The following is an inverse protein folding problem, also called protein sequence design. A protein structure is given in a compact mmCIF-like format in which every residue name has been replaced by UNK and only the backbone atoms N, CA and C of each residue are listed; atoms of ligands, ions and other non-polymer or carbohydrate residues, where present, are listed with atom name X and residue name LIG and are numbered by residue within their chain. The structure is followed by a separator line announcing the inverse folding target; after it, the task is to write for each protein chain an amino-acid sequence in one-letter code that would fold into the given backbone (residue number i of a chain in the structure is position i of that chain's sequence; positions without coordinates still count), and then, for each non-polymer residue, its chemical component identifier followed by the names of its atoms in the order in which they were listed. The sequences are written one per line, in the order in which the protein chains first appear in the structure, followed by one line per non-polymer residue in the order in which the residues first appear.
data_IF_334557900325
#
_entry.id   IF_334557900325
#
_cell.length_a   1.000
_cell.length_b   1.000
_cell.length_c   1.000
_cell.angle_alpha   90.00
_cell.angle_beta   90.00
_cell.angle_gamma   90.00
#
_symmetry.space_group_name_H-M   'P 1'
#
loop_
_entity.id
_entity.type
_entity.pdbx_description
1 polymer ?
#
# COMPACT_ATOMS: atom_id res chain seq x y z
N UNK A 1 20.57 -12.81 -20.49
CA UNK A 1 20.37 -12.06 -21.03
C UNK A 1 20.89 -12.20 -22.57
N UNK A 2 21.98 -12.21 -22.15
CA UNK A 2 23.12 -12.18 -23.17
C UNK A 2 22.61 -13.93 -23.95
N UNK A 3 22.01 -14.62 -23.57
CA UNK A 3 21.33 -15.95 -23.88
C UNK A 3 20.56 -16.12 -24.87
N UNK A 4 19.42 -15.06 -24.96
CA UNK A 4 18.80 -14.75 -25.94
C UNK A 4 19.70 -14.41 -27.34
N UNK A 5 20.91 -13.63 -26.84
CA UNK A 5 21.35 -12.77 -28.37
C UNK A 5 22.58 -13.71 -28.58
N UNK A 6 22.58 -14.74 -28.33
CA UNK A 6 23.70 -15.59 -28.30
C UNK A 6 24.38 -16.19 -29.68
N UNK A 7 25.60 -15.83 -30.13
CA UNK A 7 25.48 -15.93 -31.74
C UNK A 7 25.43 -16.68 -32.11
N UNK A 8 25.58 -18.69 -31.74
CA UNK A 8 24.97 -19.62 -32.26
C UNK A 8 23.47 -19.74 -31.85
N UNK A 9 22.79 -19.99 -33.15
CA UNK A 9 21.10 -20.19 -32.49
C UNK A 9 20.68 -21.59 -31.87
N UNK A 10 21.57 -22.11 -31.40
CA UNK A 10 21.33 -23.79 -31.10
C UNK A 10 21.36 -23.48 -29.11
N UNK A 11 22.24 -22.20 -29.24
CA UNK A 11 22.38 -22.11 -27.93
C UNK A 11 21.56 -21.02 -27.02
N UNK A 12 20.67 -20.67 -27.86
CA UNK A 12 19.23 -19.89 -27.69
C UNK A 12 18.36 -20.38 -26.99
N UNK A 13 17.72 -20.23 -25.96
CA UNK A 13 16.73 -20.22 -25.01
C UNK A 13 15.63 -19.85 -26.04
N UNK A 14 14.32 -20.55 -25.85
CA UNK A 14 12.71 -20.88 -26.58
C UNK A 14 12.66 -19.21 -26.56
N UNK A 15 11.92 -18.95 -27.75
CA UNK A 15 11.33 -17.68 -28.02
C UNK A 15 10.75 -16.89 -27.09
N UNK A 16 9.60 -17.93 -26.06
CA UNK A 16 8.55 -17.89 -24.95
C UNK A 16 9.98 -17.06 -23.96
N UNK A 17 10.66 -18.01 -23.68
CA UNK A 17 12.05 -17.76 -22.36
C UNK A 17 12.33 -16.33 -22.60
N UNK A 18 12.59 -16.14 -24.05
CA UNK A 18 12.78 -14.53 -23.95
C UNK A 18 12.56 -13.43 -24.33
N UNK A 19 10.87 -13.95 -24.78
CA UNK A 19 9.55 -12.71 -24.38
C UNK A 19 9.74 -12.39 -23.13
N UNK A 20 9.59 -13.53 -22.06
CA UNK A 20 9.82 -13.64 -20.30
C UNK A 20 10.38 -12.76 -20.16
N UNK A 21 11.78 -12.66 -20.36
CA UNK A 21 13.21 -12.38 -19.77
C UNK A 21 12.87 -10.84 -20.48
N UNK A 22 12.51 -10.29 -21.75
CA UNK A 22 12.37 -8.55 -22.42
C UNK A 22 11.51 -8.12 -21.22
N UNK A 23 10.22 -8.51 -21.34
CA UNK A 23 9.25 -8.10 -20.38
C UNK A 23 9.02 -7.85 -19.23
N UNK A 24 10.57 -7.65 -18.16
CA UNK A 24 10.85 -7.30 -17.05
C UNK A 24 11.97 -6.64 -17.41
N UNK A 25 12.22 -5.81 -18.56
CA UNK A 25 13.64 -4.97 -18.61
C UNK A 25 12.67 -3.07 -18.49
N UNK A 26 13.11 -2.42 -17.79
CA UNK A 26 12.96 -1.23 -17.92
C UNK A 26 13.66 -0.63 -19.14
N UNK A 27 12.67 0.02 -19.69
CA UNK A 27 13.47 0.53 -21.28
C UNK A 27 14.25 2.07 -20.94
N UNK A 28 15.73 2.05 -19.87
CA UNK A 28 16.34 2.98 -19.85
C UNK A 28 17.44 2.47 -20.77
N UNK A 29 17.92 2.67 -21.69
CA UNK A 29 18.66 2.41 -22.61
C UNK A 29 20.28 2.90 -21.84
N UNK A 30 21.52 2.15 -21.45
CA UNK A 30 22.20 2.20 -21.41
C UNK A 30 22.94 3.66 -21.91
N UNK A 31 23.20 4.90 -21.33
CA UNK A 31 23.97 5.96 -21.36
C UNK A 31 25.26 5.94 -22.40
N UNK A 32 24.67 5.67 -23.74
CA UNK A 32 25.95 5.47 -24.43
C UNK A 32 26.46 6.77 -25.00
N UNK A 33 28.12 6.95 -24.35
CA UNK A 33 28.90 8.05 -24.40
C UNK A 33 29.28 8.67 -23.52
N UNK A 34 29.29 8.47 -22.06
CA UNK A 34 30.25 8.44 -20.85
C UNK A 34 31.33 8.12 -20.78
N UNK A 35 32.41 8.57 -20.15
CA UNK A 35 33.40 7.51 -20.40
C UNK A 35 33.53 6.70 -18.77
N UNK A 36 34.29 5.87 -19.09
CA UNK A 36 34.37 4.90 -17.93
C UNK A 36 34.74 5.21 -16.50
N UNK A 37 34.52 6.28 -16.04
CA UNK A 37 35.33 7.21 -14.99
C UNK A 37 33.68 7.47 -13.66
N UNK A 38 32.49 7.02 -14.53
CA UNK A 38 31.79 7.53 -13.66
C UNK A 38 30.86 7.09 -13.19
N UNK A 39 31.56 6.59 -11.91
CA UNK A 39 31.04 5.54 -10.76
C UNK A 39 29.23 6.30 -10.50
N UNK A 40 29.31 6.91 -11.08
CA UNK A 40 27.67 8.26 -10.67
C UNK A 40 26.71 7.27 -11.69
N UNK A 41 26.95 6.50 -12.58
CA UNK A 41 26.20 5.71 -13.38
C UNK A 41 25.74 4.06 -12.85
N UNK A 42 26.64 3.00 -12.64
CA UNK A 42 26.41 2.35 -11.67
C UNK A 42 26.01 1.73 -10.79
N UNK A 43 25.38 2.60 -9.93
CA UNK A 43 24.43 2.48 -8.89
C UNK A 43 23.33 2.25 -9.24
N UNK A 44 23.00 3.70 -9.63
CA UNK A 44 21.32 3.64 -10.28
C UNK A 44 20.87 2.50 -11.52
N UNK A 45 21.87 1.78 -11.81
CA UNK A 45 22.28 0.69 -12.92
C UNK A 45 21.50 -0.86 -12.04
N UNK A 46 22.47 -0.92 -10.97
CA UNK A 46 22.46 -1.67 -9.96
C UNK A 46 21.32 -1.84 -9.49
N UNK A 47 20.62 -0.78 -8.87
CA UNK A 47 19.12 -0.49 -8.37
C UNK A 47 18.20 -0.90 -9.36
N UNK A 48 18.10 -0.78 -10.32
CA UNK A 48 17.12 -1.43 -11.25
C UNK A 48 17.66 -2.85 -11.65
N UNK A 49 18.28 -3.31 -11.97
CA UNK A 49 18.89 -4.82 -12.08
C UNK A 49 18.26 -5.48 -11.32
N UNK A 50 18.64 -5.16 -9.54
CA UNK A 50 18.40 -5.44 -8.33
C UNK A 50 16.71 -5.90 -7.99
N UNK A 51 15.65 -4.37 -8.74
CA UNK A 51 14.35 -4.71 -8.98
C UNK A 51 13.84 -5.65 -9.56
N UNK A 52 14.95 -5.91 -10.67
CA UNK A 52 14.18 -6.71 -11.87
C UNK A 52 14.28 -8.37 -11.12
N UNK A 53 15.17 -8.56 -10.70
CA UNK A 53 15.53 -10.05 -9.56
C UNK A 53 14.47 -9.91 -8.78
N UNK A 54 14.15 -8.83 -8.31
CA UNK A 54 13.55 -9.17 -6.76
C UNK A 54 11.90 -9.03 -7.54
N UNK A 55 11.46 -8.63 -8.57
CA UNK A 55 9.97 -8.99 -9.00
C UNK A 55 9.91 -10.41 -9.69
N UNK A 56 11.12 -10.95 -10.30
CA UNK A 56 11.32 -12.47 -10.51
C UNK A 56 11.43 -13.27 -9.66
N UNK A 57 11.48 -12.71 -8.19
CA UNK A 57 11.24 -13.75 -6.65
C UNK A 57 13.18 -14.17 -6.84
N UNK A 58 13.64 -13.95 -7.54
CA UNK A 58 15.38 -14.00 -7.06
C UNK A 58 16.39 -13.16 -6.46
N UNK A 59 15.63 -13.46 -5.09
CA UNK A 59 16.07 -12.75 -4.00
C UNK A 59 17.59 -12.33 -3.65
N UNK A 60 18.62 -13.92 -3.77
CA UNK A 60 19.53 -13.71 -3.76
C UNK A 60 19.75 -12.78 -4.49
N UNK A 61 20.10 -12.89 -5.61
CA UNK A 61 21.32 -11.97 -7.03
C UNK A 61 20.53 -10.73 -6.40
N UNK A 62 19.05 -10.22 -6.39
CA UNK A 62 18.92 -8.77 -6.17
C UNK A 62 19.50 -8.34 -4.94
N UNK A 63 20.03 -9.26 -3.54
CA UNK A 63 20.21 -8.78 -2.55
C UNK A 63 21.95 -8.62 -2.71
N UNK A 64 22.24 -9.71 -3.69
CA UNK A 64 23.84 -8.80 -3.94
C UNK A 64 24.07 -7.90 -4.46
N UNK A 65 22.99 -7.26 -5.38
CA UNK A 65 22.86 -6.26 -6.70
C UNK A 65 22.99 -5.27 -5.49
N UNK A 66 21.59 -5.08 -4.68
CA UNK A 66 21.74 -4.11 -3.54
C UNK A 66 22.86 -3.73 -2.39
N UNK A 67 23.63 -5.27 -2.36
CA UNK A 67 24.86 -4.65 -1.45
C UNK A 67 26.05 -3.92 -2.24
N UNK A 68 26.50 -4.39 -3.34
CA UNK A 68 26.96 -3.21 -4.33
C UNK A 68 26.73 -2.21 -3.95
N UNK A 69 25.68 -1.71 -4.33
CA UNK A 69 25.22 -0.82 -4.41
C UNK A 69 25.26 0.26 -2.67
N UNK A 70 25.12 -0.13 -1.94
CA UNK A 70 26.00 -0.09 -0.30
C UNK A 70 27.66 0.04 -0.67
N UNK A 71 27.88 -0.65 -1.02
CA UNK A 71 29.69 -1.13 -1.20
C UNK A 71 30.42 0.24 -1.35
N UNK A 72 29.65 0.56 -2.97
CA UNK A 72 29.95 1.49 -3.94
C UNK A 72 29.93 2.90 -3.57
N UNK A 73 28.66 3.08 -2.26
CA UNK A 73 28.48 4.34 -2.25
C UNK A 73 29.55 5.02 -1.36
N UNK A 74 30.14 6.47 -1.80
CA UNK A 74 30.64 6.96 -1.43
C UNK A 74 30.39 8.58 -1.18
N UNK A 75 29.85 9.35 -2.16
CA UNK A 75 29.33 10.51 -1.70
C UNK A 75 28.21 10.61 -1.61
N UNK A 76 27.53 12.23 -1.27
CA UNK A 76 26.33 12.50 -0.85
C UNK A 76 25.36 12.26 -1.92
N UNK A 77 25.83 12.48 -3.01
CA UNK A 77 24.80 12.23 -4.74
C UNK A 77 24.29 10.79 -4.29
N UNK A 78 25.12 9.37 -3.97
CA UNK A 78 25.06 8.12 -3.61
C UNK A 78 24.24 7.63 -2.51
N UNK A 79 23.97 8.92 -1.56
CA UNK A 79 23.16 8.21 -0.19
C UNK A 79 21.69 8.20 -0.58
N UNK A 80 21.27 8.45 -1.76
CA UNK A 80 19.54 8.10 -2.13
C UNK A 80 19.40 7.06 -2.76
N UNK A 81 20.86 6.42 -3.64
CA UNK A 81 20.53 5.58 -4.10
C UNK A 81 20.90 4.18 -2.78
N UNK A 82 21.81 4.34 -1.92
CA UNK A 82 22.41 3.85 -0.82
C UNK A 82 20.66 3.50 0.25
N UNK A 83 19.99 4.84 0.81
CA UNK A 83 18.79 4.16 0.89
C UNK A 83 17.66 3.26 0.33
N UNK A 84 17.33 3.93 -1.33
CA UNK A 84 16.53 2.65 -1.95
C UNK A 84 17.14 1.40 -1.90
N UNK A 85 18.78 1.03 -1.91
CA UNK A 85 19.15 -0.39 -1.52
C UNK A 85 18.92 -0.91 -0.51
N UNK A 86 18.89 -0.10 0.66
CA UNK A 86 18.86 -0.49 2.14
C UNK A 86 17.20 -0.91 1.96
N UNK A 87 16.17 0.03 1.84
CA UNK A 87 15.03 -0.34 1.51
C UNK A 87 14.85 -1.59 0.97
N UNK A 88 15.43 -2.12 -0.24
CA UNK A 88 14.84 -3.07 -1.29
C UNK A 88 15.94 -4.48 -0.62
N UNK A 89 16.82 -4.50 0.09
CA UNK A 89 17.17 -5.07 1.04
C UNK A 89 16.11 -5.40 2.28
N UNK A 90 15.55 -4.81 2.76
CA UNK A 90 14.35 -4.71 3.91
C UNK A 90 13.25 -5.26 3.09
N UNK A 91 13.13 -5.42 2.11
CA UNK A 91 11.74 -5.92 1.68
C UNK A 91 12.33 -7.51 0.74
N UNK A 92 13.62 -7.40 1.13
CA UNK A 92 14.03 -9.01 0.63
C UNK A 92 13.55 -9.71 2.06
N UNK A 93 14.46 -8.96 2.97
CA UNK A 93 14.20 -9.67 4.25
C UNK A 93 13.05 -10.04 4.86
N UNK A 94 12.07 -9.48 4.65
CA UNK A 94 10.48 -9.31 4.79
C UNK A 94 10.26 -10.77 3.89
N UNK A 95 10.65 -10.50 2.81
CA UNK A 95 10.10 -12.49 1.55
C UNK A 95 10.65 -13.08 2.10
N UNK A 96 11.80 -13.04 3.04
CA UNK A 96 12.87 -14.55 3.55
C UNK A 96 11.79 -14.60 5.10
N UNK A 97 10.93 -14.03 5.73
CA UNK A 97 10.97 -13.77 6.86
C UNK A 97 11.95 -13.29 8.02
N UNK A 98 13.07 -12.98 7.99
CA UNK A 98 13.64 -12.49 8.57
C UNK A 98 13.91 -11.05 8.96
N UNK A 99 12.92 -11.09 10.39
CA UNK A 99 12.54 -9.71 10.71
C UNK A 99 13.56 -8.72 11.38
N UNK A 100 14.03 -9.58 12.33
CA UNK A 100 14.76 -8.66 12.93
C UNK A 100 15.93 -7.94 11.51
N UNK A 101 16.08 -8.30 10.35
CA UNK A 101 17.47 -8.03 9.38
C UNK A 101 16.10 -6.96 8.82
N UNK A 102 15.10 -7.10 8.71
CA UNK A 102 13.66 -5.86 7.98
C UNK A 102 13.89 -4.55 8.80
N UNK A 103 14.07 -4.58 10.57
CA UNK A 103 14.00 -3.39 11.14
C UNK A 103 15.45 -2.83 10.99
N UNK A 104 16.71 -3.43 11.05
CA UNK A 104 18.20 -3.23 10.62
C UNK A 104 18.05 -2.30 9.26
N UNK A 105 17.03 -2.92 8.27
CA UNK A 105 17.72 -2.07 6.97
C UNK A 105 16.69 -0.94 6.79
N UNK A 106 15.27 -1.38 7.24
CA UNK A 106 14.49 0.01 7.15
C UNK A 106 14.62 1.10 8.05
N UNK A 107 15.16 0.71 9.23
CA UNK A 107 15.77 1.81 9.97
C UNK A 107 16.93 2.87 9.45
N UNK A 108 17.81 1.52 8.54
CA UNK A 108 18.98 2.44 8.40
C UNK A 108 18.43 3.09 6.86
N UNK A 109 17.44 2.87 6.27
CA UNK A 109 17.09 3.50 5.20
C UNK A 109 16.30 5.10 5.62
N UNK A 110 15.81 5.17 6.79
CA UNK A 110 14.76 5.99 6.91
C UNK A 110 15.69 7.08 8.02
N UNK A 111 17.19 6.91 8.26
CA UNK A 111 18.44 7.48 8.54
C UNK A 111 18.67 8.57 7.30
N UNK A 112 18.85 7.87 6.54
CA UNK A 112 19.89 7.68 5.32
C UNK A 112 18.32 8.74 4.62
N UNK A 113 17.61 8.51 4.30
CA UNK A 113 16.67 9.27 4.02
C UNK A 113 15.95 10.84 4.39
N UNK A 114 16.06 10.59 6.09
CA UNK A 114 16.04 11.52 6.46
C UNK A 114 17.51 12.66 7.08
N UNK A 115 18.49 12.37 6.90
CA UNK A 115 19.95 13.05 6.66
C UNK A 115 19.68 13.55 5.08
N UNK A 116 19.32 13.05 4.19
CA UNK A 116 18.84 14.00 2.81
C UNK A 116 17.65 14.67 2.29
N UNK A 117 17.08 14.91 3.58
CA UNK A 117 15.75 15.54 3.57
C UNK A 117 14.83 15.24 2.56
N UNK A 118 14.65 13.61 2.22
CA UNK A 118 13.90 13.65 1.58
C UNK A 118 12.69 12.58 1.89
N UNK A 119 11.68 13.38 2.33
CA UNK A 119 10.76 12.80 3.31
C UNK A 119 9.65 11.97 2.68
N UNK A 120 9.35 12.52 0.95
CA UNK A 120 9.19 10.93 0.05
C UNK A 120 9.50 9.64 0.12
N UNK A 121 10.78 9.74 0.29
CA UNK A 121 11.39 8.53 0.87
C UNK A 121 11.62 7.82 2.21
N UNK A 122 11.56 8.60 3.18
CA UNK A 122 11.21 8.15 4.52
C UNK A 122 9.56 7.71 4.26
N UNK A 123 8.89 8.60 3.74
CA UNK A 123 7.55 7.74 3.92
C UNK A 123 7.02 7.03 3.52
N UNK A 124 7.66 6.39 2.17
CA UNK A 124 7.23 5.05 1.57
C UNK A 124 8.13 4.47 2.19
N UNK A 125 9.06 4.31 3.02
CA UNK A 125 9.66 3.05 3.98
C UNK A 125 8.76 3.12 4.85
N UNK A 126 8.05 3.64 5.70
CA UNK A 126 7.53 3.79 7.11
C UNK A 126 5.87 2.95 6.55
N UNK A 127 5.43 2.90 5.05
CA UNK A 127 4.23 2.70 4.53
C UNK A 127 4.15 1.05 4.46
N UNK A 128 5.83 0.27 4.27
CA UNK A 128 5.96 -0.49 3.92
C UNK A 128 6.14 -1.33 5.23
N UNK A 129 6.97 -0.72 5.46
CA UNK A 129 7.14 -1.09 7.01
C UNK A 129 5.55 -1.83 7.66
N UNK A 130 4.76 -0.69 7.68
CA UNK A 130 3.67 -0.90 8.20
C UNK A 130 2.63 -2.27 7.33
N UNK A 131 2.96 -2.27 6.44
CA UNK A 131 2.25 -3.12 5.65
C UNK A 131 2.53 -4.64 6.09
N UNK A 132 4.05 -5.00 6.43
CA UNK A 132 4.42 -5.82 6.95
C UNK A 132 4.30 -5.92 8.37
N UNK A 133 3.89 -5.20 8.88
CA UNK A 133 3.51 -5.24 10.47
C UNK A 133 1.91 -5.83 10.62
N UNK A 134 1.41 -5.20 10.00
CA UNK A 134 0.04 -5.66 9.62
C UNK A 134 0.29 -7.09 9.01
N UNK A 135 1.02 -7.75 8.10
CA UNK A 135 0.94 -8.74 7.59
C UNK A 135 1.55 -9.79 9.06
N UNK A 136 2.43 -9.77 9.80
CA UNK A 136 3.00 -10.29 10.77
C UNK A 136 1.74 -10.26 11.99
N UNK A 137 0.43 -9.24 12.12
CA UNK A 137 -0.51 -9.39 13.14
C UNK A 137 -1.08 -10.06 12.84
N UNK A 138 -1.65 -10.37 11.48
CA UNK A 138 -2.61 -10.90 11.12
C UNK A 138 -2.24 -12.49 11.05
N UNK A 139 -1.34 -12.69 10.82
CA UNK A 139 -1.03 -14.76 11.18
C UNK A 139 -0.95 -14.88 12.45
N UNK A 140 -0.19 -13.79 13.13
CA UNK A 140 -0.55 -14.36 14.76
C UNK A 140 -2.01 -14.09 15.29
N UNK A 141 -2.72 -13.17 14.58
CA UNK A 141 -4.07 -13.28 14.77
C UNK A 141 -5.05 -14.55 14.83
N UNK A 142 -4.36 -14.56 13.54
CA UNK A 142 -4.95 -16.24 13.13
C UNK A 142 -4.83 -16.85 13.71
N UNK A 143 -3.49 -17.28 13.88
CA UNK A 143 -3.21 -18.28 15.01
C UNK A 143 -3.73 -18.72 16.39
N UNK A 144 -3.92 -17.32 17.16
CA UNK A 144 -4.34 -17.63 18.60
C UNK A 144 -5.87 -17.33 18.45
N UNK A 145 -6.84 -17.21 17.29
CA UNK A 145 -8.18 -17.28 16.97
C UNK A 145 -8.75 -16.11 17.34
N UNK A 146 -7.78 -15.06 17.36
CA UNK A 146 -8.61 -13.43 17.67
C UNK A 146 -8.88 -13.20 16.55
N UNK A 147 -10.22 -13.26 15.69
CA UNK A 147 -10.80 -12.50 14.54
C UNK A 147 -11.30 -11.50 14.48
N UNK A 148 -11.50 -10.23 15.62
CA UNK A 148 -11.37 -9.36 15.94
C UNK A 148 -10.25 -8.82 15.34
N UNK A 149 -8.49 -9.02 15.94
CA UNK A 149 -7.63 -8.78 15.59
C UNK A 149 -7.39 -8.47 14.05
N UNK A 150 -7.92 -10.07 13.53
CA UNK A 150 -7.57 -10.47 12.03
C UNK A 150 -8.20 -9.09 11.22
N UNK A 151 -9.59 -8.54 11.31
CA UNK A 151 -10.20 -7.86 10.73
C UNK A 151 -9.54 -6.65 10.39
N UNK A 152 -8.71 -5.88 12.01
CA UNK A 152 -7.99 -4.80 11.88
C UNK A 152 -7.03 -4.80 11.88
N UNK A 153 -6.19 -5.87 11.37
CA UNK A 153 -4.72 -6.05 10.29
C UNK A 153 -5.35 -6.07 8.83
N UNK A 154 -6.26 -7.12 8.58
CA UNK A 154 -6.53 -6.75 7.23
C UNK A 154 -7.35 -5.52 6.57
N UNK A 155 -8.20 -4.48 7.59
CA UNK A 155 -7.94 -3.04 7.20
C UNK A 155 -6.59 -2.16 7.13
N UNK A 156 -5.80 -2.69 7.87
CA UNK A 156 -4.39 -1.62 8.06
C UNK A 156 -3.47 -2.10 7.07
N UNK A 157 -3.49 -3.25 6.13
CA UNK A 157 -2.89 -3.31 5.10
C UNK A 157 -3.91 -3.03 4.13
N UNK A 158 -5.11 -2.97 3.40
CA UNK A 158 -6.03 -2.51 3.18
C UNK A 158 -6.07 -0.82 2.82
N UNK A 159 -5.89 -0.17 3.66
CA UNK A 159 -5.51 1.43 3.60
C UNK A 159 -3.95 1.64 3.48
N UNK A 160 -2.60 0.66 3.78
CA UNK A 160 -1.71 1.25 3.28
C UNK A 160 -1.71 0.67 1.26
N UNK A 161 -2.70 -0.29 1.04
CA UNK A 161 -2.34 -0.88 -0.64
C UNK A 161 -3.00 0.56 -1.21
N UNK A 162 -4.53 0.87 -0.64
CA UNK A 162 -5.20 2.19 -1.06
C UNK A 162 -4.42 3.15 -1.37
N UNK A 163 -3.18 3.56 -0.11
CA UNK A 163 -2.37 4.56 -0.65
C UNK A 163 -1.24 4.15 -1.46
N UNK A 164 -1.18 2.89 -1.63
CA UNK A 164 -0.19 2.79 -2.90
C UNK A 164 -0.59 2.61 -4.20
N UNK A 165 -1.98 3.12 -4.23
CA UNK A 165 -2.71 3.09 -5.43
C UNK A 165 -3.22 1.76 -5.85
N UNK A 166 -2.98 0.78 -4.88
CA UNK A 166 -2.97 -0.76 -5.47
C UNK A 166 -4.39 -0.70 -5.22
N UNK A 167 -5.09 -0.83 -5.81
CA UNK A 167 -6.42 -0.25 -5.45
C UNK A 167 -7.12 -1.94 -5.34
N UNK A 168 -6.91 -3.22 -6.38
CA UNK A 168 -7.31 -4.45 -6.67
C UNK A 168 -6.52 -5.24 -5.25
N UNK A 169 -5.86 -4.90 -4.67
CA UNK A 169 -5.20 -5.57 -3.30
C UNK A 169 -6.07 -5.16 -2.42
N UNK A 170 -6.53 -3.95 -2.13
CA UNK A 170 -7.26 -3.16 -0.98
C UNK A 170 -8.25 -3.87 -1.22
N UNK A 171 -9.15 -3.72 -2.36
CA UNK A 171 -10.48 -4.21 -2.47
C UNK A 171 -10.44 -5.46 -1.88
N UNK A 172 -9.60 -6.74 -2.42
CA UNK A 172 -9.66 -8.02 -1.97
C UNK A 172 -9.33 -7.54 -0.28
N UNK A 173 -8.65 -7.17 -0.03
CA UNK A 173 -8.35 -7.08 1.48
C UNK A 173 -9.36 -6.82 2.75
N UNK A 174 -10.51 -5.38 1.98
CA UNK A 174 -11.58 -5.37 2.50
C UNK A 174 -12.62 -6.49 2.76
N UNK A 175 -12.27 -6.83 1.40
CA UNK A 175 -13.71 -7.58 1.43
C UNK A 175 -13.42 -8.85 2.44
N UNK A 176 -12.51 -9.76 1.99
CA UNK A 176 -11.89 -10.64 3.39
C UNK A 176 -12.04 -9.76 4.92
N UNK A 177 -11.84 -8.25 4.94
CA UNK A 177 -12.30 -7.69 6.42
C UNK A 177 -13.72 -8.19 6.76
N UNK A 178 -14.88 -7.95 5.40
CA UNK A 178 -15.86 -7.66 5.78
C UNK A 178 -16.21 -8.97 5.93
N UNK A 179 -16.06 -10.19 5.21
CA UNK A 179 -15.94 -11.17 6.09
C UNK A 179 -16.01 -11.76 7.30
N UNK A 180 -14.65 -11.45 7.61
CA UNK A 180 -14.87 -11.70 9.12
C UNK A 180 -15.65 -10.99 9.46
N UNK A 181 -15.96 -9.53 10.02
CA UNK A 181 -16.99 -8.58 10.86
C UNK A 181 -18.16 -9.20 10.41
N UNK A 182 -18.66 -10.04 9.35
CA UNK A 182 -20.10 -10.44 9.34
C UNK A 182 -20.28 -11.70 10.06
N UNK A 183 -19.02 -12.74 9.98
CA UNK A 183 -18.71 -13.87 11.07
C UNK A 183 -19.18 -14.04 12.23
N UNK A 184 -18.41 -12.76 13.01
CA UNK A 184 -18.19 -12.04 14.07
C UNK A 184 -19.46 -11.33 14.74
N UNK A 185 -20.49 -10.89 13.79
CA UNK A 185 -21.44 -10.22 14.31
C UNK A 185 -21.06 -8.73 14.45
N UNK A 186 -19.57 -8.29 14.13
CA UNK A 186 -18.88 -7.05 14.39
C UNK A 186 -19.66 -5.89 13.67
N UNK A 187 -20.61 -5.30 13.63
CA UNK A 187 -21.52 -4.31 13.10
C UNK A 187 -20.81 -3.25 12.51
N UNK A 188 -20.14 -2.61 13.22
CA UNK A 188 -18.95 -1.42 13.08
C UNK A 188 -18.30 -1.28 12.14
N UNK A 189 -17.40 -2.56 12.24
CA UNK A 189 -17.01 -3.40 11.48
C UNK A 189 -17.07 -3.34 9.99
N UNK A 190 -18.24 -4.21 9.72
CA UNK A 190 -19.50 -4.07 8.14
C UNK A 190 -19.10 -2.86 7.71
N UNK A 191 -19.46 -1.93 8.74
CA UNK A 191 -20.04 -0.52 8.18
C UNK A 191 -18.78 0.11 7.40
N UNK A 192 -17.76 -0.09 8.56
CA UNK A 192 -16.05 0.39 8.10
C UNK A 192 -15.87 -0.58 6.61
N UNK A 193 -15.49 -1.40 6.58
CA UNK A 193 -15.45 -2.46 5.20
C UNK A 193 -16.00 -1.59 4.23
N UNK A 194 -17.21 -1.31 4.23
CA UNK A 194 -18.08 -0.90 3.09
C UNK A 194 -17.94 0.12 2.71
N UNK A 195 -17.46 1.08 3.78
CA UNK A 195 -17.40 2.53 3.26
C UNK A 195 -15.97 2.51 2.76
N UNK A 196 -14.58 1.47 2.70
CA UNK A 196 -13.57 1.23 2.50
C UNK A 196 -13.50 0.82 1.12
N UNK A 197 -14.44 -0.02 0.97
CA UNK A 197 -14.49 -0.50 -0.72
C UNK A 197 -15.52 0.44 -1.19
N UNK A 198 -16.18 1.51 -1.15
CA UNK A 198 -16.38 2.36 -1.63
C UNK A 198 -15.48 3.68 -1.85
N UNK A 199 -14.87 4.08 -0.87
CA UNK A 199 -13.68 4.55 -1.17
C UNK A 199 -12.65 4.31 -2.68
N UNK A 200 -12.64 2.73 -2.38
CA UNK A 200 -11.50 2.26 -3.44
C UNK A 200 -12.27 2.55 -5.13
N UNK A 201 -13.02 2.09 -4.87
CA UNK A 201 -14.19 1.75 -6.21
C UNK A 201 -13.99 4.10 -6.62
N UNK A 202 -14.41 5.01 -5.75
CA UNK A 202 -14.31 6.26 -5.79
C UNK A 202 -12.50 6.89 -6.40
N UNK A 203 -12.00 5.96 -5.99
CA UNK A 203 -10.49 5.87 -6.32
C UNK A 203 -10.23 5.83 -7.73
N UNK A 204 -11.09 4.44 -8.17
CA UNK A 204 -10.73 3.98 -9.52
C UNK A 204 -12.31 4.66 -10.62
N UNK A 205 -13.00 6.00 -9.99
CA UNK A 205 -13.72 6.46 -10.93
C UNK A 205 -15.10 5.66 -11.26
N UNK A 206 -14.90 4.72 -10.42
CA UNK A 206 -16.20 3.80 -10.69
C UNK A 206 -17.17 3.94 -9.41
N UNK A 207 -17.86 5.21 -10.02
CA UNK A 207 -18.86 5.67 -8.64
C UNK A 207 -20.16 5.02 -8.60
N UNK A 208 -20.46 4.27 -9.98
CA UNK A 208 -21.85 3.62 -9.89
C UNK A 208 -21.55 2.63 -9.05
N UNK A 209 -20.16 1.50 -8.84
CA UNK A 209 -20.11 0.63 -8.29
C UNK A 209 -19.80 1.07 -6.60
N UNK A 210 -19.30 2.18 -6.01
CA UNK A 210 -19.27 2.93 -5.07
C UNK A 210 -20.38 3.31 -3.83
N UNK A 211 -21.64 4.04 -4.83
CA UNK A 211 -22.98 4.04 -4.30
C UNK A 211 -23.63 3.28 -3.65
N UNK A 212 -23.44 1.90 -3.67
CA UNK A 212 -24.50 0.70 -2.97
C UNK A 212 -23.83 0.51 -1.60
N UNK A 213 -22.06 0.43 -1.46
CA UNK A 213 -21.33 0.78 -0.06
C UNK A 213 -21.29 1.49 0.51
N UNK A 214 -21.69 3.07 -0.05
CA UNK A 214 -22.39 3.95 0.95
C UNK A 214 -23.35 4.01 1.77
N UNK A 215 -24.76 3.63 0.58
CA UNK A 215 -25.83 3.52 1.12
C UNK A 215 -25.56 2.75 2.33
N UNK A 216 -25.37 1.57 2.16
CA UNK A 216 -25.03 0.59 3.25
C UNK A 216 -24.26 0.81 4.49
N UNK A 217 -23.43 1.42 4.15
CA UNK A 217 -22.50 1.36 5.05
C UNK A 217 -23.12 2.77 6.23
N UNK A 218 -23.96 3.92 5.29
CA UNK A 218 -24.85 5.04 6.00
C UNK A 218 -25.35 4.26 7.03
N UNK A 219 -26.74 3.69 6.01
CA UNK A 219 -27.55 2.48 7.20
C UNK A 219 -27.38 2.42 8.46
N UNK A 220 -26.29 1.35 7.89
CA UNK A 220 -25.55 0.55 9.84
C UNK A 220 -24.89 1.57 10.24
N UNK A 221 -24.05 2.90 10.48
CA UNK A 221 -24.11 3.81 11.22
C UNK A 221 -25.09 4.35 11.55
N UNK A 222 -26.16 5.16 11.22
CA UNK A 222 -27.37 5.47 11.25
C UNK A 222 -28.30 4.77 12.40
N UNK A 223 -27.85 3.17 12.28
CA UNK A 223 -28.82 2.14 13.51
C UNK A 223 -27.90 1.99 14.61
N UNK A 224 -26.95 1.76 14.44
CA UNK A 224 -25.57 2.28 15.66
C UNK A 224 -25.45 3.36 16.55
N UNK A 225 -26.32 4.93 15.84
CA UNK A 225 -25.92 6.23 16.12
C UNK A 225 -24.33 6.40 16.25
N UNK A 226 -23.66 5.88 14.88
CA UNK A 226 -22.61 6.39 14.43
C UNK A 226 -22.49 7.79 14.02
N UNK A 227 -21.77 8.70 14.09
CA UNK A 227 -21.90 10.06 12.64
C UNK A 227 -20.76 10.13 12.25
N UNK A 228 -20.81 9.43 11.22
CA UNK A 228 -19.70 9.73 10.07
C UNK A 228 -20.22 10.76 8.59
N UNK A 229 -19.69 11.55 8.72
CA UNK A 229 -19.33 12.37 7.08
C UNK A 229 -19.29 11.71 5.52
N UNK A 230 -20.76 11.27 5.04
CA UNK A 230 -20.07 10.34 3.79
C UNK A 230 -20.44 11.68 2.87
N UNK A 231 -19.04 11.15 1.58
CA UNK A 231 -19.16 12.01 0.63
C UNK A 231 -20.47 11.71 -0.56
N UNK A 232 -21.24 12.92 -0.71
CA UNK A 232 -22.03 12.86 -1.59
C UNK A 232 -21.87 12.54 -3.29
N UNK A 233 -22.16 11.17 -4.00
CA UNK A 233 -22.02 10.89 -5.10
C UNK A 233 -23.31 12.03 -5.77
N UNK A 234 -22.96 12.81 -6.91
CA UNK A 234 -23.75 13.20 -7.46
C UNK A 234 -23.42 12.77 -8.90
N UNK A 235 -24.96 12.28 -9.56
CA UNK A 235 -24.90 12.12 -10.98
C UNK A 235 -25.20 13.52 -11.73
N UNK A 236 -24.25 13.78 -12.62
CA UNK A 236 -24.27 14.90 -13.42
C UNK A 236 -24.58 14.29 -15.34
N UNK A 237 -25.53 14.74 -15.70
CA UNK A 237 -25.56 14.25 -16.96
C UNK A 237 -24.67 13.92 -18.19
N UNK A 238 -23.63 14.30 -17.41
CA UNK A 238 -22.01 14.47 -18.54
C UNK A 238 -20.33 14.31 -17.68
N UNK A 239 -20.87 13.75 -16.49
CA UNK A 239 -19.80 13.30 -15.47
C UNK A 239 -20.10 13.37 -14.01
N UNK A 240 -19.69 12.38 -13.25
CA UNK A 240 -20.20 12.05 -12.17
C UNK A 240 -19.09 13.08 -11.61
N UNK A 241 -19.80 13.87 -10.68
CA UNK A 241 -18.70 14.76 -9.58
C UNK A 241 -19.47 14.25 -7.69
N UNK A 242 -18.06 13.85 -7.71
CA UNK A 242 -18.02 14.03 -5.92
C UNK A 242 -17.85 15.56 -5.31
N UNK A 243 -19.11 15.71 -4.92
CA UNK A 243 -19.07 16.93 -4.18
C UNK A 243 -19.22 16.76 -2.60
N UNK A 244 -17.69 17.11 -1.92
CA UNK A 244 -17.79 17.32 -0.55
C UNK A 244 -18.70 18.43 0.40
N UNK A 245 -20.16 18.14 0.00
CA UNK A 245 -20.90 19.14 1.09
C UNK A 245 -21.30 18.32 2.16
N UNK A 246 -20.94 19.14 3.10
CA UNK A 246 -21.04 18.18 4.70
C UNK A 246 -22.88 18.38 4.80
N UNK A 247 -23.53 17.05 5.12
CA UNK A 247 -24.91 16.90 5.43
C UNK A 247 -24.52 16.70 6.46
N UNK A 248 -25.02 17.58 7.94
CA UNK A 248 -25.14 17.25 8.90
C UNK A 248 -26.46 16.57 8.83
N UNK A 249 -26.80 15.10 8.98
CA UNK A 249 -28.47 14.84 8.96
C UNK A 249 -28.90 15.28 10.13
N UNK A 250 -30.19 15.62 10.17
CA UNK A 250 -31.08 16.40 10.99
C UNK A 250 -31.48 15.59 12.39
N UNK A 251 -31.74 16.61 13.17
CA UNK A 251 -32.12 16.21 14.36
C UNK A 251 -33.15 15.35 14.69
N UNK A 252 -32.49 14.28 15.61
CA UNK A 252 -33.91 13.45 16.17
C UNK A 252 -34.92 14.04 16.15
N UNK A 253 -36.22 14.27 16.24
CA UNK A 253 -37.33 14.60 16.14
C UNK A 253 -37.23 14.54 18.24
N UNK A 254 -36.92 15.49 18.74
CA UNK A 254 -37.34 15.84 20.34
C UNK A 254 -38.99 15.83 20.72
N UNK A 255 -38.98 14.34 20.70
CA UNK A 255 -40.59 14.53 21.32
C UNK A 255 -40.56 15.75 22.50
N UNK A 256 -41.37 16.49 23.11
CA UNK A 256 -41.52 17.24 23.77
C UNK A 256 -42.24 16.65 24.85
N UNK A 257 -41.34 16.44 26.49
CA UNK A 257 -41.47 16.00 27.64
C UNK A 257 -42.20 17.25 27.90
N UNK A 258 -43.51 16.73 28.46
CA UNK A 258 -43.68 17.64 29.40
C UNK A 258 -43.62 17.99 30.47
N UNK A 259 -43.13 19.01 30.67
CA UNK A 259 -42.30 19.34 31.86
C UNK A 259 -43.52 20.44 32.70
N UNK A 260 -44.13 19.59 33.84
CA UNK A 260 -44.95 20.57 34.46
C UNK A 260 -44.42 21.57 35.09
N UNK A 261 -44.90 22.96 35.59
CA UNK A 261 -43.98 23.97 36.31
C UNK A 261 -44.01 23.60 38.01
N UNK A 262 -42.94 23.11 38.26
CA UNK A 262 -42.66 23.92 39.68
C UNK A 262 -42.04 25.16 40.30
N UNK A 263 -43.31 25.52 40.43
CA UNK A 263 -42.61 26.78 41.28
C UNK A 263 -41.28 27.06 42.26
N UNK A 264 -40.31 27.58 41.96
CA UNK A 264 -39.63 28.17 43.09
C UNK A 264 -39.13 29.54 42.85
N UNK A 265 -39.63 30.31 43.62
CA UNK A 265 -39.20 32.06 44.28
C UNK A 265 -38.27 32.24 44.65
N UNK A 266 -37.06 32.69 44.04
CA UNK A 266 -36.13 33.36 44.76
C UNK A 266 -35.09 32.82 45.43
#
# INVERSE_FOLDING_TARGET
MTDCWALNPRDRPSISWCCDEVKWMASLPPLGGVPSDSKVGAGRLLLQMGRMHYQRGRYGDAASLFQQVLQGATSKKDRKESAEASYWLGNISASQGKYTEVEEFYTRAQDTYWDIFDDLGRANVLRVEAEEFFRQAHIIYAYIGNDMGRYNALVGRGDVNCARSRHAQAESLYTRSLEISTRIDYVQGQANAKYRLAEVYCRQSQHTMADPFYKEAREIYARIGVQIVFPRISYSARNPRITLSQGVFGRVRDQPVRTQPEDFTC
#
